data_IF_777341932544
#
_entry.id   IF_777341932544
#
_cell.length_a   1.000
_cell.length_b   1.000
_cell.length_c   1.000
_cell.angle_alpha   90.00
_cell.angle_beta   90.00
_cell.angle_gamma   90.00
#
_symmetry.space_group_name_H-M   'P 1'
#
loop_
_entity.id
_entity.type
_entity.pdbx_description
1 polymer ?
#
# COMPACT_ATOMS: atom_id res chain seq x y z
N UNK A 1 13.72 19.28 8.02
CA UNK A 1 12.59 17.89 7.81
C UNK A 1 12.68 16.76 7.89
N UNK A 2 12.00 15.85 8.36
CA UNK A 2 11.61 14.73 9.10
C UNK A 2 10.52 14.17 8.99
N UNK A 3 10.20 12.99 8.14
CA UNK A 3 9.13 12.32 8.14
C UNK A 3 9.47 10.44 8.65
N UNK A 4 8.84 9.89 9.07
CA UNK A 4 8.42 8.67 9.62
C UNK A 4 7.63 7.58 8.66
N UNK A 5 8.81 6.57 8.01
CA UNK A 5 8.44 5.82 7.27
C UNK A 5 7.06 5.14 8.09
N UNK A 6 6.12 4.60 7.31
CA UNK A 6 5.06 3.69 7.38
C UNK A 6 5.19 2.26 6.54
N UNK A 7 6.03 2.18 5.89
CA UNK A 7 6.11 0.56 5.28
C UNK A 7 8.22 0.79 5.01
N UNK A 8 8.29 -0.76 5.09
CA UNK A 8 9.96 -1.29 4.68
C UNK A 8 10.35 -0.99 3.37
N UNK A 9 11.18 0.17 3.18
CA UNK A 9 11.77 0.50 2.34
C UNK A 9 12.76 -0.21 1.66
N UNK A 10 12.70 -0.65 0.34
CA UNK A 10 14.31 -1.73 -0.28
C UNK A 10 15.36 -0.79 -0.57
N UNK A 11 16.40 -0.31 0.00
CA UNK A 11 17.51 0.54 -0.49
C UNK A 11 17.86 -0.05 -2.64
N UNK A 12 17.80 0.87 -3.14
CA UNK A 12 18.29 0.43 -4.40
C UNK A 12 20.12 -0.09 -4.53
N UNK A 13 20.78 1.62 -3.50
CA UNK A 13 21.73 0.79 -3.19
C UNK A 13 22.57 0.60 -1.79
N UNK A 14 22.50 -0.55 -2.18
CA UNK A 14 23.10 -1.49 -0.43
C UNK A 14 24.81 -1.00 0.23
N UNK A 15 24.89 -0.36 -0.76
CA UNK A 15 26.84 0.45 -0.47
C UNK A 15 26.13 1.44 0.78
N UNK A 16 25.27 2.46 0.56
CA UNK A 16 24.50 3.41 1.11
C UNK A 16 23.61 3.28 2.70
N UNK A 17 23.66 2.17 3.49
CA UNK A 17 22.74 1.79 4.25
C UNK A 17 21.28 0.96 3.70
N UNK A 18 21.04 0.60 4.16
CA UNK A 18 21.23 -0.65 5.59
C UNK A 18 21.80 -2.14 5.19
N UNK A 19 22.83 -2.69 5.70
CA UNK A 19 23.17 -3.98 4.86
C UNK A 19 22.37 -5.31 4.52
N UNK A 20 20.90 -4.84 4.79
CA UNK A 20 19.94 -6.09 4.48
C UNK A 20 19.25 -4.96 3.72
N UNK A 21 19.64 -4.10 2.96
CA UNK A 21 18.69 -3.16 1.42
C UNK A 21 17.58 -2.53 2.42
N UNK A 22 17.19 -3.29 3.56
CA UNK A 22 16.03 -2.89 4.19
C UNK A 22 15.58 -1.74 5.20
N UNK A 23 15.39 -0.18 4.65
CA UNK A 23 15.08 0.83 6.33
C UNK A 23 13.69 0.04 6.56
N UNK A 24 13.87 -0.18 8.07
CA UNK A 24 12.50 -0.44 8.43
C UNK A 24 11.29 0.45 8.18
N UNK A 25 10.17 -0.23 8.40
CA UNK A 25 9.05 0.98 9.29
C UNK A 25 9.14 1.51 10.41
N UNK A 26 8.59 3.43 10.36
CA UNK A 26 8.96 3.80 11.92
C UNK A 26 10.37 4.48 11.70
N UNK A 27 11.02 3.97 10.98
CA UNK A 27 12.50 4.61 10.51
C UNK A 27 12.56 6.31 10.37
N UNK A 28 13.06 7.36 11.52
CA UNK A 28 12.96 8.54 11.22
C UNK A 28 13.99 8.94 9.88
N UNK A 29 13.19 9.12 8.58
CA UNK A 29 14.62 10.33 7.75
C UNK A 29 14.16 11.24 7.72
N UNK A 30 15.90 12.11 7.47
CA UNK A 30 16.29 13.28 7.69
C UNK A 30 16.48 13.73 6.27
N UNK A 31 16.16 14.78 5.65
CA UNK A 31 16.67 14.81 4.10
C UNK A 31 16.01 16.07 3.68
N UNK A 32 15.99 17.12 2.64
CA UNK A 32 15.71 17.71 1.64
C UNK A 32 14.27 17.80 1.72
N UNK A 33 14.09 16.75 0.68
CA UNK A 33 13.01 16.08 -0.14
C UNK A 33 12.30 14.92 0.23
N UNK A 34 12.73 14.80 1.79
CA UNK A 34 12.05 13.45 2.65
C UNK A 34 10.33 13.47 2.44
N UNK A 35 9.93 14.53 2.36
CA UNK A 35 8.35 15.04 2.00
C UNK A 35 7.76 14.45 0.87
N UNK A 36 8.53 14.01 0.34
CA UNK A 36 8.32 13.20 -1.30
C UNK A 36 7.78 11.27 -1.02
N UNK A 37 7.75 11.23 0.15
CA UNK A 37 7.75 9.98 0.73
C UNK A 37 6.40 9.84 1.34
N UNK A 38 5.65 11.03 1.65
CA UNK A 38 4.91 11.42 2.23
C UNK A 38 3.62 11.42 1.30
N UNK A 39 3.83 12.04 0.17
CA UNK A 39 2.93 12.48 -1.09
C UNK A 39 2.85 11.21 -1.54
N UNK A 40 3.48 10.29 -1.84
CA UNK A 40 3.68 8.29 -2.23
C UNK A 40 2.90 7.55 -1.19
N UNK A 41 2.65 8.21 0.36
CA UNK A 41 2.09 7.59 0.82
C UNK A 41 3.18 6.18 1.59
N UNK A 42 4.15 6.72 1.51
CA UNK A 42 5.06 5.52 2.00
C UNK A 42 5.40 6.52 3.54
N UNK A 43 5.15 7.24 3.63
CA UNK A 43 5.75 8.38 5.29
C UNK A 43 4.41 8.95 5.86
N UNK A 44 5.18 9.43 7.38
CA UNK A 44 4.51 10.41 7.81
C UNK A 44 4.92 11.75 7.75
N UNK A 45 4.86 12.61 8.08
CA UNK A 45 5.48 13.77 8.42
C UNK A 45 5.78 13.93 9.92
N UNK A 46 6.65 13.89 10.23
CA UNK A 46 7.36 13.88 12.24
C UNK A 46 7.81 14.99 12.37
N UNK A 47 8.06 16.12 11.26
CA UNK A 47 7.96 17.60 11.94
C UNK A 47 6.79 18.83 10.70
N UNK A 48 6.85 19.91 11.52
CA UNK A 48 5.87 20.82 10.68
C UNK A 48 6.69 21.08 9.59
N UNK A 49 7.38 21.05 9.14
CA UNK A 49 8.53 21.44 7.58
C UNK A 49 7.94 20.58 6.86
N UNK A 50 7.77 19.48 7.08
CA UNK A 50 8.09 18.11 6.20
C UNK A 50 6.08 17.87 6.18
N UNK A 51 5.13 18.55 6.86
CA UNK A 51 3.51 18.81 6.39
C UNK A 51 3.53 19.63 5.76
N UNK A 52 3.86 21.26 6.04
CA UNK A 52 4.25 22.32 5.00
C UNK A 52 4.66 21.77 3.26
N UNK A 53 5.48 21.10 3.56
CA UNK A 53 6.56 20.58 2.12
C UNK A 53 5.68 20.08 1.58
N UNK A 54 4.64 18.96 2.23
CA UNK A 54 3.60 17.55 1.55
C UNK A 54 2.77 18.70 0.91
N UNK A 55 2.19 19.89 1.75
CA UNK A 55 1.09 20.68 1.17
C UNK A 55 -0.22 19.61 1.13
N UNK A 56 -0.18 18.93 2.17
CA UNK A 56 -1.37 17.78 1.85
C UNK A 56 -2.41 17.88 3.39
N UNK A 57 -3.71 17.75 3.06
CA UNK A 57 -4.18 17.38 4.65
C UNK A 57 -4.17 16.46 4.93
N UNK A 58 -4.18 16.15 6.32
CA UNK A 58 -4.12 14.80 7.04
C UNK A 58 -5.14 13.83 6.30
N UNK A 59 -6.33 13.91 5.92
CA UNK A 59 -7.32 12.98 4.66
C UNK A 59 -6.33 12.28 3.56
N UNK A 60 -5.95 13.45 2.74
CA UNK A 60 -4.83 13.62 1.81
C UNK A 60 -3.79 12.13 2.34
N UNK A 61 -2.84 12.51 3.43
CA UNK A 61 -1.83 11.34 3.72
C UNK A 61 -2.78 10.23 3.89
N UNK A 62 -3.93 9.93 4.40
CA UNK A 62 -4.33 8.60 5.11
C UNK A 62 -4.97 8.26 3.50
N UNK A 63 -5.73 8.89 2.34
CA UNK A 63 -5.83 8.43 1.03
C UNK A 63 -4.76 7.58 0.60
N UNK A 64 -3.26 8.53 0.32
CA UNK A 64 -2.41 8.20 -0.38
C UNK A 64 -1.41 6.85 0.09
N UNK A 65 -1.25 6.79 1.69
CA UNK A 65 -1.10 5.72 2.38
C UNK A 65 -1.97 4.31 1.92
N UNK A 66 -3.37 4.81 1.63
CA UNK A 66 -4.29 3.51 1.20
C UNK A 66 -4.19 3.13 0.06
N UNK A 67 -3.92 4.05 -0.90
CA UNK A 67 -3.53 3.75 -2.19
C UNK A 67 -2.00 2.83 -2.58
N UNK A 68 -1.05 3.34 -1.65
CA UNK A 68 0.31 3.00 -1.77
C UNK A 68 0.65 1.34 -1.23
N UNK A 69 -0.51 1.13 0.07
CA UNK A 69 -0.97 -0.42 -0.07
C UNK A 69 -1.50 -1.09 -0.83
N UNK A 70 -2.72 -0.63 -1.08
CA UNK A 70 -3.32 -1.06 -2.19
C UNK A 70 -2.46 -1.92 -3.52
N UNK A 71 -1.22 -0.97 -4.01
CA UNK A 71 -0.41 -1.17 -5.09
C UNK A 71 0.47 -1.73 -4.89
N UNK A 72 1.26 -1.75 -3.35
CA UNK A 72 2.47 -3.02 -2.84
C UNK A 72 1.86 -4.08 -2.79
N UNK A 73 0.61 -4.39 -2.09
CA UNK A 73 0.04 -5.27 -2.49
C UNK A 73 -0.30 -6.16 -3.75
N UNK A 74 -0.63 -5.31 -4.84
CA UNK A 74 -0.82 -5.93 -6.31
C UNK A 74 -2.42 -5.86 -6.43
N UNK A 75 -3.04 -5.13 -5.34
CA UNK A 75 -4.76 -5.34 -5.76
C UNK A 75 -4.85 -4.85 -6.89
N UNK A 76 -6.11 -5.21 -7.32
CA UNK A 76 -6.76 -4.87 -8.88
C UNK A 76 -7.94 -3.59 -8.43
N UNK A 77 -7.93 -2.83 -8.99
CA UNK A 77 -9.05 -1.78 -8.21
C UNK A 77 -10.71 -2.20 -8.12
N UNK A 78 -10.88 -3.28 -8.38
CA UNK A 78 -12.41 -3.64 -8.21
C UNK A 78 -12.54 -4.59 -6.89
N UNK A 79 -11.46 -4.77 -6.15
CA UNK A 79 -10.82 -5.48 -5.00
C UNK A 79 -10.58 -4.53 -4.10
N UNK A 80 -10.13 -3.18 -4.24
CA UNK A 80 -9.85 -2.27 -3.26
C UNK A 80 -10.75 -2.09 -1.93
N UNK A 81 -12.30 -1.96 -2.14
CA UNK A 81 -12.49 -2.37 -0.98
C UNK A 81 -12.81 -3.47 -0.09
N UNK A 82 -12.60 -4.88 -0.89
CA UNK A 82 -12.51 -6.11 0.01
C UNK A 82 -10.83 -6.25 0.89
N UNK A 83 -10.35 -5.53 -0.23
CA UNK A 83 -8.99 -4.96 0.79
C UNK A 83 -8.69 -4.28 2.03
N UNK A 84 -9.72 -3.22 2.03
CA UNK A 84 -9.61 -1.81 2.64
C UNK A 84 -10.01 -2.55 3.88
N UNK A 85 -11.29 -3.49 3.74
CA UNK A 85 -12.45 -3.58 4.36
C UNK A 85 -11.69 -4.76 5.05
N UNK A 86 -10.87 -4.95 4.81
CA UNK A 86 -10.08 -6.74 5.11
C UNK A 86 -10.89 -8.21 5.24
N UNK A 87 -11.62 -8.26 4.00
CA UNK A 87 -11.80 -9.49 3.54
C UNK A 87 -11.45 -10.24 2.44
N UNK A 88 -10.21 -9.57 2.50
CA UNK A 88 -8.96 -9.94 0.81
C UNK A 88 -7.85 -9.44 1.80
N UNK A 89 -7.01 -10.20 2.01
CA UNK A 89 -5.64 -9.45 2.54
C UNK A 89 -4.45 -9.68 0.86
N UNK A 90 -4.98 -10.10 -0.03
CA UNK A 90 -4.45 -10.09 -1.62
C UNK A 90 -4.68 -11.61 -2.30
N UNK A 91 -3.59 -11.94 -3.24
CA UNK A 91 -3.92 -13.17 -4.33
C UNK A 91 -2.86 -14.44 -4.17
N UNK A 92 -3.36 -15.11 -4.14
CA UNK A 92 -2.35 -16.57 -4.25
C UNK A 92 -1.56 -16.33 -5.07
N UNK A 93 -0.78 -17.11 -5.76
CA UNK A 93 0.32 -17.17 -7.15
C UNK A 93 -0.35 -17.68 -8.54
N UNK A 94 -1.48 -18.31 -8.01
CA UNK A 94 -1.91 -18.90 -9.09
C UNK A 94 -3.24 -17.56 -9.53
N UNK A 95 -3.10 -16.64 -8.85
CA UNK A 95 -4.13 -15.52 -9.38
C UNK A 95 -5.88 -15.14 -8.38
N UNK A 96 -5.59 -16.55 -7.36
CA UNK A 96 -6.66 -16.75 -7.09
C UNK A 96 -6.97 -16.09 -5.69
N UNK A 97 -8.20 -14.91 -5.11
CA UNK A 97 -8.16 -14.04 -4.09
C UNK A 97 -7.82 -15.06 -2.69
N UNK A 98 -7.00 -14.15 -1.77
CA UNK A 98 -6.43 -14.74 -0.32
C UNK A 98 -7.55 -14.27 0.64
N UNK A 99 -8.18 -15.01 0.98
CA UNK A 99 -8.98 -14.70 2.22
C UNK A 99 -8.49 -14.08 3.28
N UNK A 100 -9.17 -12.94 3.92
CA UNK A 100 -8.56 -11.93 4.93
C UNK A 100 -9.33 -12.23 6.13
N UNK A 101 -9.20 -11.62 7.45
CA UNK A 101 -9.68 -11.59 8.68
C UNK A 101 -11.30 -11.50 8.49
N UNK A 102 -11.86 -10.65 8.03
CA UNK A 102 -13.63 -9.79 7.94
C UNK A 102 -13.81 -11.06 7.15
N UNK A 103 -13.39 -12.38 6.45
CA UNK A 103 -13.90 -12.78 5.66
C UNK A 103 -14.87 -14.10 6.09
N UNK A 104 -16.36 -13.61 5.82
CA UNK A 104 -17.20 -14.69 6.29
C UNK A 104 -17.86 -15.76 4.78
N UNK A 105 -17.80 -16.59 4.78
CA UNK A 105 -17.85 -17.45 3.78
C UNK A 105 -19.29 -17.37 2.76
N UNK A 106 -20.18 -16.90 3.53
CA UNK A 106 -21.53 -16.75 2.97
C UNK A 106 -21.55 -15.52 1.95
N UNK A 107 -20.63 -14.45 1.72
CA UNK A 107 -21.20 -13.47 1.04
C UNK A 107 -20.40 -13.52 -0.15
N UNK A 108 -19.25 -14.65 0.18
CA UNK A 108 -18.71 -14.77 -1.20
C UNK A 108 -18.84 -15.90 -2.16
N UNK A 109 -19.53 -16.50 -1.87
CA UNK A 109 -20.36 -17.24 -2.94
C UNK A 109 -21.27 -16.85 -4.02
N UNK A 110 -22.16 -15.02 -3.51
CA UNK A 110 -23.00 -14.77 -4.23
C UNK A 110 -22.14 -13.74 -4.88
N UNK A 111 -20.86 -13.29 -4.92
CA UNK A 111 -19.87 -12.04 -5.32
C UNK A 111 -19.54 -13.14 -7.12
N UNK A 112 -19.29 -14.65 -6.86
CA UNK A 112 -18.73 -15.37 -7.50
C UNK A 112 -19.94 -15.72 -8.48
N UNK A 113 -20.90 -15.87 -8.39
CA UNK A 113 -22.27 -16.08 -9.20
C UNK A 113 -22.09 -14.36 -10.50
N UNK A 114 -22.07 -13.80 -9.93
CA UNK A 114 -21.79 -12.24 -10.36
C UNK A 114 -21.04 -11.89 -11.35
N UNK A 115 -19.72 -11.90 -11.24
CA UNK A 115 -18.37 -11.72 -11.74
C UNK A 115 -18.54 -12.95 -12.78
N UNK A 116 -18.99 -12.48 -14.34
CA UNK A 116 -18.51 -13.48 -15.53
C UNK A 116 -16.88 -13.74 -15.21
N UNK A 117 -16.55 -15.10 -15.80
CA UNK A 117 -14.55 -15.21 -15.82
C UNK A 117 -14.96 -14.55 -17.40
N UNK A 118 -14.16 -13.50 -17.75
CA UNK A 118 -13.81 -13.19 -18.93
C UNK A 118 -12.89 -14.21 -19.68
N UNK A 119 -12.98 -15.35 -20.63
CA UNK A 119 -12.11 -16.15 -20.92
C UNK A 119 -12.11 -15.40 -22.29
N UNK A 120 -10.69 -14.80 -22.68
CA UNK A 120 -9.86 -14.27 -23.63
C UNK A 120 -10.09 -15.21 -24.30
N UNK A 121 -10.39 -15.50 -25.25
CA UNK A 121 -9.76 -16.59 -26.54
C UNK A 121 -9.28 -15.74 -27.45
N UNK A 122 -7.67 -15.80 -27.19
CA UNK A 122 -6.72 -15.40 -28.41
C UNK A 122 -7.32 -16.32 -29.60
N UNK A 123 -7.93 -15.55 -30.82
CA UNK A 123 -8.07 -16.22 -31.70
C UNK A 123 -7.03 -15.67 -32.84
#
# INVERSE_FOLDING_TARGET
MKCKLCMDLKAVHPEDWPPDGIIPAGTILEAPQIYKFVIHGCADPADEECRVAAGMSDPEIVLAKMHQRRKAAGIHPDDFEAFDTGVMVGYNPDGTWKPGPNFEDAAWEQRKEDSPIIIIEDE
#
